data_IF_381921154490
#
_entry.id   IF_381921154490
#
_cell.length_a   1.000
_cell.length_b   1.000
_cell.length_c   1.000
_cell.angle_alpha   90.00
_cell.angle_beta   90.00
_cell.angle_gamma   90.00
#
_symmetry.space_group_name_H-M   'P 1'
#
loop_
_entity.id
_entity.type
_entity.pdbx_description
1 polymer ?
#
# COMPACT_ATOMS: atom_id res chain seq x y z
N UNK A 1 6.23 1.50 11.26
CA UNK A 1 4.78 1.08 10.75
C UNK A 1 4.56 2.78 10.05
N UNK A 2 3.87 2.66 8.57
CA UNK A 2 3.42 3.73 8.12
C UNK A 2 2.06 3.82 8.40
N UNK A 3 1.55 5.04 9.24
CA UNK A 3 0.42 5.04 9.88
C UNK A 3 -0.65 4.62 9.03
N UNK A 4 -0.60 4.87 7.51
CA UNK A 4 -1.43 4.60 6.30
C UNK A 4 -1.88 3.30 6.52
N UNK A 5 -0.93 2.43 6.77
CA UNK A 5 -1.37 0.67 6.75
C UNK A 5 -1.99 0.02 7.73
N UNK A 6 -1.67 1.14 9.15
CA UNK A 6 -2.42 0.32 10.51
C UNK A 6 -3.84 0.84 9.89
N UNK A 7 -4.16 2.04 9.18
CA UNK A 7 -5.32 2.37 9.17
C UNK A 7 -6.37 1.36 8.01
N UNK A 8 -5.55 0.27 8.00
CA UNK A 8 -6.27 -0.41 6.88
C UNK A 8 -6.47 -0.11 5.65
N UNK A 9 -5.60 0.92 4.91
CA UNK A 9 -5.46 1.33 3.98
C UNK A 9 -4.26 0.68 3.40
N UNK A 10 -4.81 0.17 1.95
CA UNK A 10 -3.70 -0.27 0.98
C UNK A 10 -2.70 0.93 0.88
N UNK A 11 -1.49 0.43 0.77
CA UNK A 11 -0.61 1.30 0.82
C UNK A 11 0.68 0.84 -0.17
N UNK A 12 1.32 1.70 -0.78
CA UNK A 12 2.45 1.08 -1.18
C UNK A 12 3.65 2.22 -1.46
N UNK A 13 5.26 2.22 -1.39
CA UNK A 13 5.90 2.28 -0.71
C UNK A 13 6.59 2.66 -2.56
N UNK A 14 7.22 4.11 -2.87
CA UNK A 14 7.72 4.27 -3.83
C UNK A 14 9.35 4.63 -3.31
N UNK A 15 10.42 4.17 -3.62
CA UNK A 15 11.88 4.08 -4.02
C UNK A 15 12.32 4.29 -5.02
N UNK A 16 13.73 5.46 -5.34
CA UNK A 16 14.55 5.38 -6.17
C UNK A 16 15.01 4.01 -6.26
N UNK A 17 15.52 3.36 -6.95
CA UNK A 17 16.35 2.49 -7.30
C UNK A 17 17.81 2.25 -6.13
N UNK A 18 18.61 3.78 -6.22
CA UNK A 18 19.51 3.65 -5.23
C UNK A 18 19.10 3.63 -3.74
N UNK A 19 18.42 3.63 -3.57
CA UNK A 19 17.52 3.42 -2.02
C UNK A 19 16.66 2.00 -2.05
N UNK A 20 16.76 1.27 -2.88
CA UNK A 20 15.91 -0.09 -2.79
C UNK A 20 16.54 -1.07 -1.99
N UNK A 21 17.77 -0.97 -1.08
CA UNK A 21 18.46 -1.45 -0.08
C UNK A 21 18.72 -1.21 0.79
N UNK A 22 18.19 0.06 0.87
CA UNK A 22 18.01 0.94 2.58
C UNK A 22 16.70 0.76 2.95
N UNK A 23 15.63 1.19 1.73
CA UNK A 23 14.36 0.53 1.73
C UNK A 23 14.12 -0.99 2.68
N UNK A 24 14.57 -1.79 2.11
CA UNK A 24 14.76 -3.56 2.81
C UNK A 24 15.14 -2.65 4.43
N UNK A 25 16.12 -2.31 4.20
CA UNK A 25 16.60 -2.58 6.01
C UNK A 25 15.38 -1.76 6.58
N UNK A 26 14.97 -0.81 6.06
CA UNK A 26 14.06 -0.16 6.91
C UNK A 26 13.13 -1.21 7.36
N UNK A 27 12.18 -1.86 6.32
CA UNK A 27 11.21 -2.52 6.75
C UNK A 27 11.49 -3.91 7.41
N UNK A 28 12.47 -4.67 7.26
CA UNK A 28 12.76 -5.23 8.31
C UNK A 28 13.11 -5.23 9.66
N UNK A 29 13.41 -3.83 9.85
CA UNK A 29 13.64 -2.97 11.36
C UNK A 29 12.06 -2.87 11.44
N UNK A 30 11.80 -2.51 10.90
CA UNK A 30 10.04 -1.93 11.20
C UNK A 30 9.07 -3.69 11.48
N UNK A 31 10.03 -4.82 11.04
CA UNK A 31 8.87 -6.29 11.21
C UNK A 31 7.77 -5.98 10.01
N UNK A 32 8.32 -5.58 9.06
CA UNK A 32 7.48 -5.44 7.75
C UNK A 32 7.53 -6.00 6.47
N UNK A 33 8.65 -6.81 6.36
CA UNK A 33 9.46 -7.10 5.54
C UNK A 33 8.95 -7.58 4.11
N UNK A 34 7.10 -7.61 4.25
CA UNK A 34 7.05 -8.07 3.00
C UNK A 34 5.89 -6.41 2.80
N UNK A 35 6.07 -6.09 2.98
CA UNK A 35 5.41 -4.36 2.66
C UNK A 35 5.65 -3.95 1.26
N UNK A 36 4.94 -3.88 0.70
CA UNK A 36 4.66 -3.39 -0.81
C UNK A 36 5.51 -2.34 -1.19
N UNK A 37 6.36 -2.57 -2.39
CA UNK A 37 6.93 -1.15 -2.87
C UNK A 37 7.55 -1.16 -4.31
N UNK A 38 7.31 0.00 -4.76
CA UNK A 38 8.06 -0.19 -6.24
C UNK A 38 9.17 0.54 -6.18
N UNK A 39 9.90 0.41 -7.97
CA UNK A 39 11.49 1.40 -7.87
C UNK A 39 11.02 2.27 -8.74
N UNK A 40 11.42 3.64 -8.79
CA UNK A 40 11.94 4.54 -9.81
C UNK A 40 13.31 4.42 -9.95
N UNK A 41 13.52 4.40 -11.35
CA UNK A 41 14.93 4.70 -11.96
C UNK A 41 15.96 6.02 -11.11
N UNK A 42 15.17 6.86 -10.30
CA UNK A 42 15.52 8.41 -10.02
C UNK A 42 15.21 8.89 -8.58
N UNK A 43 15.98 9.45 -8.12
CA UNK A 43 15.07 10.41 -6.65
C UNK A 43 14.35 11.58 -7.17
N UNK A 44 12.94 11.37 -6.56
CA UNK A 44 12.56 13.34 -7.38
C UNK A 44 13.26 14.46 -6.54
N UNK A 45 13.88 13.63 -6.07
CA UNK A 45 14.37 15.59 -4.78
C UNK A 45 15.00 15.88 -6.21
N UNK A 46 14.86 17.23 -7.01
CA UNK A 46 15.86 18.55 -7.27
C UNK A 46 15.71 18.09 -8.65
N UNK A 47 14.91 16.95 -9.35
CA UNK A 47 14.60 16.86 -10.58
C UNK A 47 13.02 18.04 -11.32
N UNK A 48 13.80 18.18 -12.12
CA UNK A 48 12.00 18.75 -13.23
C UNK A 48 10.80 18.42 -13.10
N UNK A 49 9.72 18.98 -12.99
CA UNK A 49 8.19 18.53 -12.88
C UNK A 49 8.06 17.86 -13.87
N UNK A 50 8.29 18.08 -15.38
CA UNK A 50 8.33 17.02 -16.46
C UNK A 50 9.25 15.80 -16.50
N UNK A 51 10.13 15.93 -15.91
CA UNK A 51 10.96 14.62 -15.31
C UNK A 51 9.92 13.70 -14.74
N UNK A 52 10.02 14.28 -13.45
CA UNK A 52 8.68 13.72 -12.55
C UNK A 52 7.46 13.22 -13.30
N UNK A 53 7.22 13.68 -14.23
CA UNK A 53 5.90 13.31 -14.39
C UNK A 53 5.82 12.49 -15.25
N UNK A 54 6.45 12.24 -16.41
CA UNK A 54 7.32 11.08 -17.10
C UNK A 54 7.99 10.28 -16.28
N UNK A 55 8.64 9.40 -15.32
CA UNK A 55 8.91 9.12 -14.49
C UNK A 55 8.03 8.18 -13.91
N UNK A 56 6.90 8.82 -13.68
CA UNK A 56 5.84 8.34 -12.35
C UNK A 56 4.69 7.63 -13.48
N UNK A 57 4.73 9.04 -14.69
CA UNK A 57 3.69 7.66 -15.85
C UNK A 57 4.18 6.37 -16.40
N UNK A 58 5.74 6.43 -16.11
CA UNK A 58 6.23 4.79 -16.60
C UNK A 58 6.31 3.75 -15.85
N UNK A 59 6.00 4.31 -14.50
CA UNK A 59 5.77 3.17 -13.22
C UNK A 59 4.89 3.12 -12.78
N UNK A 60 3.25 3.71 -12.97
CA UNK A 60 2.04 3.99 -12.91
C UNK A 60 1.27 2.86 -12.55
N UNK A 61 1.55 1.77 -14.14
CA UNK A 61 0.84 0.32 -14.11
C UNK A 61 1.27 -0.06 -12.29
N UNK A 62 2.68 -0.58 -12.67
CA UNK A 62 3.46 -1.29 -11.35
C UNK A 62 2.44 -0.60 -9.81
N UNK A 63 2.00 0.63 -10.08
CA UNK A 63 1.74 1.05 -8.59
C UNK A 63 0.70 1.10 -8.59
N UNK A 64 -0.44 0.86 -9.50
CA UNK A 64 -2.00 -0.04 -9.72
C UNK A 64 -1.83 -1.35 -9.37
N UNK A 65 -1.19 -1.91 -10.23
CA UNK A 65 -0.56 -3.45 -9.79
C UNK A 65 -0.49 -3.50 -8.45
N UNK A 66 0.42 -3.33 -7.76
CA UNK A 66 0.78 -3.45 -6.37
C UNK A 66 -0.19 -3.12 -5.33
N UNK A 67 -1.03 -1.46 -5.58
CA UNK A 67 -1.98 -1.51 -4.57
C UNK A 67 -3.60 -2.14 -4.95
N UNK A 68 -3.57 -3.11 -6.20
CA UNK A 68 -4.46 -3.75 -6.51
C UNK A 68 -4.69 -5.36 -6.46
N UNK A 69 -3.43 -5.61 -6.20
CA UNK A 69 -3.05 -7.31 -6.25
C UNK A 69 -2.89 -7.63 -4.71
N UNK A 70 -3.08 -6.57 -3.50
CA UNK A 70 -2.59 -6.48 -2.24
C UNK A 70 -4.22 -7.62 -1.64
N UNK A 71 -4.00 -8.86 -1.43
CA UNK A 71 -5.08 -9.28 -1.07
C UNK A 71 -5.85 -8.66 0.09
N UNK A 72 -7.02 -8.25 -0.06
CA UNK A 72 -8.13 -7.55 0.91
C UNK A 72 -7.94 -7.62 2.71
N UNK A 73 -7.23 -9.27 2.88
CA UNK A 73 -7.08 -9.94 3.87
C UNK A 73 -5.75 -9.31 4.84
N UNK A 74 -4.90 -8.18 4.14
CA UNK A 74 -4.00 -7.83 5.12
C UNK A 74 -4.57 -6.84 5.96
N UNK A 75 -5.50 -6.33 5.85
CA UNK A 75 -6.67 -5.49 7.01
C UNK A 75 -7.19 -6.32 8.67
N UNK A 76 -7.08 -7.71 8.46
CA UNK A 76 -7.59 -8.28 9.92
C UNK A 76 -6.67 -7.96 10.98
N UNK A 77 -7.18 -7.35 11.89
CA UNK A 77 -6.35 -7.28 13.56
C UNK A 77 -6.54 -9.11 13.51
N UNK A 78 -5.48 -9.55 14.00
CA UNK A 78 -5.51 -10.32 14.78
C UNK A 78 -6.01 -10.66 15.95
N UNK A 79 -7.42 -10.43 16.45
CA UNK A 79 -8.25 -9.98 17.36
C UNK A 79 -8.33 -11.63 17.71
N UNK A 80 -8.30 -12.45 18.44
CA UNK A 80 -8.74 -13.68 18.73
C UNK A 80 -10.04 -13.20 19.49
N UNK A 81 -11.18 -13.24 18.46
CA UNK A 81 -12.88 -13.24 19.04
C UNK A 81 -13.46 -14.61 18.61
N UNK A 82 -13.57 -15.58 19.56
CA UNK A 82 -14.69 -16.89 19.44
C UNK A 82 -15.60 -15.73 19.65
N UNK A 83 -16.70 -16.47 18.83
CA UNK A 83 -17.97 -15.80 19.20
C UNK A 83 -18.41 -16.04 17.38
N UNK A 84 -19.69 -16.84 17.18
CA UNK A 84 -20.63 -16.79 16.21
C UNK A 84 -21.55 -15.70 16.39
N UNK A 85 -21.56 -14.91 15.35
CA UNK A 85 -22.38 -13.82 14.55
C UNK A 85 -22.45 -14.19 13.11
N UNK A 86 -23.88 -14.58 12.75
CA UNK A 86 -23.98 -14.87 11.24
C UNK A 86 -24.22 -13.73 11.12
N UNK A 87 -24.21 -13.55 9.49
CA UNK A 87 -24.02 -11.71 8.95
C UNK A 87 -25.44 -11.34 9.43
N UNK A 88 -25.65 -10.30 8.98
CA UNK A 88 -26.81 -9.63 9.50
C UNK A 88 -27.12 -9.11 7.83
N UNK A 89 -28.33 -9.20 7.43
CA UNK A 89 -28.63 -8.49 6.58
C UNK A 89 -29.31 -7.46 6.49
N UNK A 90 -28.90 -6.35 6.44
CA UNK A 90 -30.17 -5.14 6.51
C UNK A 90 -30.88 -4.18 4.82
N UNK A 91 -31.79 -4.47 5.09
CA UNK A 91 -32.82 -4.06 4.08
C UNK A 91 -32.88 -2.64 4.43
N UNK A 92 -32.51 -1.87 3.17
CA UNK A 92 -32.82 -0.27 3.25
C UNK A 92 -33.63 -0.04 2.08
N UNK A 93 -35.39 0.46 2.92
CA UNK A 93 -36.22 0.98 2.02
C UNK A 93 -35.66 2.37 1.97
N UNK A 94 -36.33 2.72 0.55
CA UNK A 94 -36.25 4.22 -0.18
C UNK A 94 -38.07 4.52 -0.15
N UNK A 95 -38.13 5.71 0.15
CA UNK A 95 -38.96 6.22 0.07
C UNK A 95 -39.33 6.95 -0.97
N UNK A 96 -39.93 7.26 -1.69
CA UNK A 96 -40.36 7.92 -3.03
C UNK A 96 -40.32 9.26 -3.05
#
# INVERSE_FOLDING_TARGET
MVAVEKAGVPAVAIAARSFARAWQSCVDGWGQPNAPFVTIPHATTGQQEDFIHKMVDEQIDEIIERLTSIPASAGAPRGARNGNQAAKVFTVELDE
#
